data_IF_344233486978
#
_entry.id   IF_344233486978
#
_cell.length_a   1.000
_cell.length_b   1.000
_cell.length_c   1.000
_cell.angle_alpha   90.00
_cell.angle_beta   90.00
_cell.angle_gamma   90.00
#
_symmetry.space_group_name_H-M   'P 1'
#
loop_
_entity.id
_entity.type
_entity.pdbx_description
1 polymer ?
#
# COMPACT_ATOMS: atom_id res chain seq x y z
N UNK A 1 -8.19 3.60 -13.04
CA UNK A 1 -7.70 2.38 -12.60
C UNK A 1 -6.29 2.06 -12.84
N UNK A 2 -5.46 2.11 -12.11
CA UNK A 2 -3.85 1.83 -11.93
C UNK A 2 -3.00 0.98 -11.46
N UNK A 3 -2.78 -0.13 -11.77
CA UNK A 3 -1.87 -1.22 -11.88
C UNK A 3 -0.63 -0.97 -11.51
N UNK A 4 0.01 -0.51 -10.34
CA UNK A 4 1.33 -0.32 -10.02
C UNK A 4 2.30 -1.68 -10.43
N UNK A 5 2.74 -1.94 -11.45
CA UNK A 5 3.67 -3.44 -10.93
C UNK A 5 4.79 -3.74 -10.40
N UNK A 6 5.08 -4.06 -9.29
CA UNK A 6 5.78 -4.40 -8.05
C UNK A 6 6.18 -5.25 -7.63
N UNK A 7 7.45 -5.62 -8.44
CA UNK A 7 8.15 -7.12 -8.38
C UNK A 7 7.56 -8.18 -8.50
N UNK A 8 8.18 -9.52 -8.50
CA UNK A 8 7.48 -10.41 -8.55
C UNK A 8 6.79 -11.09 -7.66
N UNK A 9 6.45 -10.28 -6.16
CA UNK A 9 5.46 -11.27 -5.12
C UNK A 9 4.47 -10.41 -4.91
N UNK A 10 5.02 -8.81 -5.60
CA UNK A 10 3.20 -7.83 -4.77
C UNK A 10 2.99 -7.20 -6.44
N UNK A 11 2.27 -8.43 -6.87
CA UNK A 11 1.86 -8.78 -8.03
C UNK A 11 0.75 -7.55 -8.79
N UNK A 12 0.77 -6.21 -7.83
CA UNK A 12 -0.08 -4.73 -8.01
C UNK A 12 -0.32 -4.49 -7.04
N UNK A 13 -1.05 -2.91 -6.70
CA UNK A 13 -1.59 -2.38 -5.36
C UNK A 13 -2.63 -1.21 -6.00
N UNK A 14 -3.60 -1.36 -6.05
CA UNK A 14 -4.82 -0.11 -6.34
C UNK A 14 -5.63 0.43 -5.64
N UNK A 15 -5.12 1.86 -5.94
CA UNK A 15 -5.69 2.96 -4.73
C UNK A 15 -7.11 3.01 -5.36
N UNK A 16 -7.91 3.18 -4.46
CA UNK A 16 -9.39 4.07 -5.01
C UNK A 16 -9.35 5.07 -4.04
N UNK A 17 -10.05 6.35 -4.75
CA UNK A 17 -10.38 7.43 -3.96
C UNK A 17 -11.95 7.14 -3.90
N UNK A 18 -12.37 6.99 -2.56
CA UNK A 18 -13.80 6.87 -2.69
C UNK A 18 -14.27 8.42 -1.87
N UNK A 19 -14.77 9.31 -2.91
CA UNK A 19 -15.37 10.82 -2.95
C UNK A 19 -16.12 10.84 -1.72
N UNK A 20 -17.24 9.82 -1.74
CA UNK A 20 -18.41 10.24 -0.70
C UNK A 20 -18.22 9.97 1.01
N UNK A 21 -17.27 8.89 0.86
CA UNK A 21 -16.73 9.17 2.12
C UNK A 21 -15.35 9.61 2.69
N UNK A 22 -14.76 10.25 1.85
CA UNK A 22 -13.52 10.92 1.83
C UNK A 22 -12.16 9.61 2.30
N UNK A 23 -12.33 8.73 1.97
CA UNK A 23 -11.41 7.29 1.86
C UNK A 23 -10.91 6.96 0.96
N UNK A 24 -9.57 6.86 1.12
CA UNK A 24 -8.36 5.86 0.10
C UNK A 24 -8.91 4.38 0.60
N UNK A 25 -8.88 3.45 -0.33
CA UNK A 25 -9.41 2.15 -0.46
C UNK A 25 -8.15 1.78 -0.97
N UNK A 26 -6.97 0.68 -0.33
CA UNK A 26 -5.95 0.31 -0.74
C UNK A 26 -6.12 -0.98 -1.03
N UNK A 27 -5.87 -1.63 -2.11
CA UNK A 27 -6.21 -2.94 -2.23
C UNK A 27 -4.73 -3.90 -2.73
N UNK A 28 -4.37 -4.95 -2.19
CA UNK A 28 -2.68 -5.17 -2.71
C UNK A 28 -3.24 -6.78 -2.89
N UNK A 29 -2.80 -7.17 -4.80
CA UNK A 29 -2.45 -8.34 -4.94
C UNK A 29 -1.17 -9.13 -4.53
N UNK A 30 -1.55 -9.53 -3.53
CA UNK A 30 -0.37 -10.51 -2.46
C UNK A 30 -0.72 -11.60 -2.32
N UNK A 31 0.28 -12.63 -2.25
CA UNK A 31 0.15 -13.54 -1.72
C UNK A 31 -0.14 -13.80 -0.11
N UNK A 32 -1.20 -14.02 0.16
CA UNK A 32 -1.57 -13.68 1.70
C UNK A 32 -1.02 -15.21 2.24
N UNK A 33 -0.45 -15.93 2.24
CA UNK A 33 -0.18 -17.50 3.00
C UNK A 33 0.72 -17.21 4.42
N UNK A 34 1.14 -18.21 5.16
CA UNK A 34 1.46 -18.49 6.25
C UNK A 34 2.74 -17.65 6.18
N UNK A 35 3.68 -17.99 5.37
CA UNK A 35 5.27 -17.84 4.83
C UNK A 35 5.49 -16.60 4.49
N UNK A 36 4.49 -15.98 3.66
CA UNK A 36 4.64 -14.87 2.82
C UNK A 36 2.93 -14.10 2.80
N UNK A 37 3.54 -12.99 3.59
CA UNK A 37 2.19 -12.28 3.67
C UNK A 37 2.44 -10.89 3.79
N UNK A 38 2.05 -9.76 4.01
CA UNK A 38 1.40 -8.39 4.22
C UNK A 38 1.50 -8.35 5.80
N UNK A 39 2.45 -8.08 6.64
CA UNK A 39 2.11 -7.40 8.16
C UNK A 39 1.57 -6.34 8.18
N UNK A 40 1.47 -5.42 7.92
CA UNK A 40 1.05 -3.70 8.26
C UNK A 40 0.92 -3.10 6.57
N UNK A 41 0.07 -2.66 6.79
CA UNK A 41 -0.15 -0.80 5.47
C UNK A 41 0.03 0.21 6.84
N UNK A 42 0.48 1.39 5.91
CA UNK A 42 0.49 2.86 6.33
C UNK A 42 0.38 3.62 6.15
N UNK A 43 -0.74 4.56 6.30
CA UNK A 43 -0.80 5.89 5.00
C UNK A 43 -0.56 7.21 6.28
N UNK A 44 0.61 7.28 5.78
CA UNK A 44 1.21 8.69 6.45
C UNK A 44 0.97 9.79 5.61
N UNK A 45 0.50 10.94 6.61
CA UNK A 45 -0.10 12.39 6.41
C UNK A 45 1.19 13.17 7.18
N UNK A 46 1.07 14.10 6.99
CA UNK A 46 2.14 14.98 7.15
C UNK A 46 2.33 15.33 8.79
N UNK A 47 1.25 15.00 9.58
CA UNK A 47 1.35 15.45 10.64
C UNK A 47 0.77 13.81 11.61
N UNK A 48 -0.07 12.89 10.70
CA UNK A 48 -0.09 11.88 11.11
C UNK A 48 0.18 10.12 10.57
N UNK A 49 0.12 9.04 11.48
CA UNK A 49 0.30 8.11 10.26
C UNK A 49 -1.05 6.86 10.97
N UNK A 50 -1.74 6.94 10.03
CA UNK A 50 -2.72 5.61 10.17
C UNK A 50 -1.90 4.48 9.80
N UNK A 51 -2.42 3.15 10.57
CA UNK A 51 -1.41 1.74 10.65
C UNK A 51 -2.44 1.08 10.95
N UNK A 52 -2.46 0.24 9.61
CA UNK A 52 -3.51 -1.12 9.96
C UNK A 52 -2.59 -2.32 9.86
N UNK A 53 -3.10 -3.13 10.40
CA UNK A 53 -1.98 -4.32 10.88
C UNK A 53 -2.92 -5.70 10.05
N UNK A 54 -2.02 -6.18 9.16
CA UNK A 54 -2.88 -7.32 8.32
C UNK A 54 -2.60 -8.73 8.86
N UNK A 55 -2.91 -9.69 8.68
CA UNK A 55 -3.37 -11.13 9.19
C UNK A 55 -3.07 -12.04 8.24
N UNK A 56 -1.81 -12.83 8.29
CA UNK A 56 -1.80 -14.03 7.27
C UNK A 56 -3.65 -14.88 6.93
N UNK A 57 -3.92 -15.37 5.29
CA UNK A 57 -5.06 -15.70 4.82
C UNK A 57 -6.36 -14.38 5.17
N UNK A 58 -5.98 -13.61 5.50
CA UNK A 58 -6.98 -12.02 5.07
C UNK A 58 -6.82 -11.50 4.04
N UNK A 59 -7.70 -10.90 3.77
CA UNK A 59 -7.90 -10.02 2.33
C UNK A 59 -6.87 -8.96 2.96
N UNK A 60 -6.22 -8.82 1.74
CA UNK A 60 -4.77 -7.73 1.58
C UNK A 60 -5.35 -6.20 1.41
N UNK A 61 -6.30 -5.89 2.06
CA UNK A 61 -6.97 -4.48 1.62
C UNK A 61 -7.30 -3.59 3.10
N UNK A 62 -7.20 -2.28 2.81
CA UNK A 62 -6.65 -1.13 4.20
C UNK A 62 -7.60 0.07 3.53
N UNK A 63 -8.25 0.62 4.25
CA UNK A 63 -9.14 2.05 4.24
C UNK A 63 -8.62 2.79 5.42
N UNK A 64 -8.18 3.99 4.91
CA UNK A 64 -7.72 5.28 5.29
C UNK A 64 -8.59 6.26 4.91
N UNK A 65 -7.91 6.95 5.79
CA UNK A 65 -9.20 8.78 6.06
C UNK A 65 -7.96 9.35 5.03
N UNK A 66 -8.97 10.27 4.16
CA UNK A 66 -8.49 11.37 3.07
C UNK A 66 -6.98 12.31 3.74
N UNK A 67 -7.39 12.51 4.92
CA UNK A 67 -6.49 13.35 5.80
C UNK A 67 -5.45 13.79 5.53
N UNK A 68 -4.70 14.42 4.51
CA UNK A 68 -3.79 15.07 3.85
C UNK A 68 -2.54 13.82 3.53
N UNK A 69 -3.06 12.49 3.69
CA UNK A 69 -2.61 11.47 2.92
C UNK A 69 -1.60 11.66 1.94
N UNK A 70 -0.24 11.55 2.50
CA UNK A 70 0.88 11.45 0.91
C UNK A 70 1.35 10.49 0.54
N UNK A 71 1.45 9.33 1.41
CA UNK A 71 2.33 8.23 1.25
C UNK A 71 1.76 7.16 1.98
N UNK A 72 1.65 5.71 1.16
CA UNK A 72 1.28 4.43 1.80
C UNK A 72 2.62 3.88 1.64
N UNK A 73 2.50 3.36 2.65
CA UNK A 73 4.12 2.35 3.38
C UNK A 73 3.24 0.90 2.92
N UNK A 74 3.74 -0.35 2.81
CA UNK A 74 3.57 -1.60 2.74
C UNK A 74 4.79 -2.32 3.30
N UNK A 75 4.56 -3.01 4.50
CA UNK A 75 5.26 -4.11 5.11
C UNK A 75 5.04 -5.63 4.42
N UNK A 76 6.15 -6.10 3.44
CA UNK A 76 5.77 -7.97 3.43
C UNK A 76 7.16 -8.35 3.90
N UNK A 77 7.14 -9.57 4.36
CA UNK A 77 7.87 -10.48 5.24
C UNK A 77 9.14 -10.60 4.70
N UNK A 78 8.68 -11.14 3.27
CA UNK A 78 10.28 -11.75 2.49
C UNK A 78 10.65 -10.31 1.68
N UNK A 79 9.38 -9.68 0.85
CA UNK A 79 9.78 -8.46 0.28
C UNK A 79 10.61 -7.29 1.10
N UNK A 80 10.14 -7.03 1.76
CA UNK A 80 10.34 -5.96 2.63
C UNK A 80 9.33 -4.60 2.88
N UNK A 81 10.26 -3.55 3.06
CA UNK A 81 8.97 -2.04 3.43
C UNK A 81 8.87 -1.40 1.54
N UNK A 82 7.69 -1.31 1.29
CA UNK A 82 7.39 -0.41 -0.20
C UNK A 82 6.42 0.53 0.59
N UNK A 83 6.96 1.40 -0.46
CA UNK A 83 5.82 2.64 -0.26
C UNK A 83 5.26 3.29 -2.10
N UNK A 84 4.06 4.07 -1.71
CA UNK A 84 3.43 4.20 -2.91
C UNK A 84 3.50 5.93 -2.70
N UNK A 85 3.32 6.75 -3.19
CA UNK A 85 3.09 8.22 -3.55
C UNK A 85 1.51 8.84 -3.59
N UNK A 86 0.75 9.36 -3.02
CA UNK A 86 -0.66 9.23 -3.19
C UNK A 86 -0.44 10.70 -4.30
N UNK A 87 0.29 11.34 -3.87
CA UNK A 87 0.18 12.72 -4.51
C UNK A 87 0.30 12.67 -6.14
N UNK A 88 0.74 11.85 -6.81
CA UNK A 88 0.99 11.52 -8.25
C UNK A 88 -0.13 10.82 -8.87
N UNK A 89 -0.99 11.70 -9.33
CA UNK A 89 -2.01 11.33 -10.24
C UNK A 89 -0.72 10.64 -11.41
N UNK A 90 -0.78 9.65 -12.43
CA UNK A 90 0.66 9.76 -13.74
C UNK A 90 1.56 10.65 -13.44
N UNK A 91 3.27 10.02 -13.47
CA UNK A 91 4.15 9.79 -13.80
C UNK A 91 5.30 9.28 -13.00
N UNK A 92 5.93 8.45 -13.42
CA UNK A 92 7.13 7.64 -12.88
C UNK A 92 7.10 6.88 -11.71
N UNK A 93 6.92 5.45 -12.49
CA UNK A 93 7.74 4.41 -12.23
C UNK A 93 9.38 5.01 -11.35
N UNK A 94 8.98 4.78 -10.28
CA UNK A 94 9.94 4.84 -9.68
C UNK A 94 10.58 3.45 -8.54
N UNK A 95 10.51 2.51 -8.99
CA UNK A 95 11.02 1.32 -8.86
C UNK A 95 12.75 2.28 -7.71
N UNK A 96 12.33 2.62 -6.14
CA UNK A 96 13.49 2.30 -5.37
C UNK A 96 13.52 1.31 -4.60
N UNK A 97 13.71 0.63 -5.18
CA UNK A 97 14.54 -0.95 -4.44
C UNK A 97 15.90 -0.36 -3.31
N UNK A 98 15.76 0.32 -2.28
CA UNK A 98 16.40 0.61 -1.47
C UNK A 98 17.02 -0.38 -0.94
N UNK A 99 18.05 -1.54 -1.40
CA UNK A 99 18.78 -2.48 -0.55
C UNK A 99 19.68 -0.64 0.22
N UNK A 100 19.32 -1.20 2.15
CA UNK A 100 20.59 -0.84 2.86
C UNK A 100 20.92 -2.24 3.27
#
# INVERSE_FOLDING_TARGET
MEVTNMNQYVTGAVIKRLREENEYYVQIEHDMTKQHYISFIAAVSADRIQMVKLYPQGNAEARFKMNGVEKIYLYCNWSGLFYLDVVKGIAENRLCSYCI
#
